data_IF_065534315414
#
_entry.id   IF_065534315414
#
_cell.length_a   1.000
_cell.length_b   1.000
_cell.length_c   1.000
_cell.angle_alpha   90.00
_cell.angle_beta   90.00
_cell.angle_gamma   90.00
#
_symmetry.space_group_name_H-M   'P 1'
#
loop_
_entity.id
_entity.type
_entity.pdbx_description
1 polymer ?
#
# COMPACT_ATOMS: atom_id res chain seq x y z
N UNK A 1 -21.89 10.21 -5.46
CA UNK A 1 -22.65 10.58 -4.01
C UNK A 1 -20.97 10.53 -3.56
N UNK A 2 -20.85 11.86 -3.32
CA UNK A 2 -19.98 12.36 -2.92
C UNK A 2 -19.82 11.82 -1.16
N UNK A 3 -19.13 10.63 -0.81
CA UNK A 3 -19.22 10.46 0.71
C UNK A 3 -18.40 11.65 1.44
N UNK A 4 -18.93 12.70 1.59
CA UNK A 4 -18.30 13.85 2.39
C UNK A 4 -16.39 12.71 3.21
N UNK A 5 -15.78 13.52 2.24
CA UNK A 5 -14.16 13.03 2.79
C UNK A 5 -13.60 13.71 4.18
N UNK A 6 -13.73 13.00 5.48
CA UNK A 6 -13.40 13.83 6.55
C UNK A 6 -12.15 14.45 6.39
N UNK A 7 -12.06 15.91 6.77
CA UNK A 7 -10.75 17.02 6.63
C UNK A 7 -9.16 16.09 6.49
N UNK A 8 -8.04 16.51 5.64
CA UNK A 8 -7.05 15.57 6.28
C UNK A 8 -6.67 15.91 7.51
N UNK A 9 -6.73 14.90 8.31
CA UNK A 9 -5.65 15.30 9.48
C UNK A 9 -4.54 16.39 9.50
N UNK A 10 -4.27 17.21 10.51
CA UNK A 10 -2.62 18.01 10.64
C UNK A 10 -1.83 16.70 9.98
N UNK A 11 -0.75 16.67 9.29
CA UNK A 11 0.43 15.12 9.24
C UNK A 11 0.66 14.52 10.58
N UNK A 12 0.81 13.21 10.56
CA UNK A 12 1.18 12.57 11.76
C UNK A 12 2.48 13.05 12.20
N UNK A 13 3.06 13.16 13.45
CA UNK A 13 4.29 13.90 13.44
C UNK A 13 5.10 12.54 14.22
N UNK A 14 4.61 11.17 14.86
CA UNK A 14 5.12 10.04 15.28
C UNK A 14 4.29 8.57 14.69
N UNK A 15 5.23 7.88 14.94
CA UNK A 15 4.90 6.14 14.19
C UNK A 15 3.51 5.89 15.16
N UNK A 16 3.42 6.05 16.28
CA UNK A 16 2.00 6.07 16.69
C UNK A 16 1.14 6.65 15.79
N UNK A 17 1.56 7.89 15.53
CA UNK A 17 0.29 8.33 15.23
C UNK A 17 -0.09 8.32 13.51
N UNK A 18 0.75 7.63 12.90
CA UNK A 18 0.78 7.36 11.73
C UNK A 18 0.32 5.53 11.40
N UNK A 19 0.32 4.90 12.39
CA UNK A 19 0.13 3.45 12.84
C UNK A 19 -1.66 3.31 13.22
N UNK A 20 -2.06 4.66 13.91
CA UNK A 20 -3.43 4.52 13.74
C UNK A 20 -4.07 5.35 12.65
N UNK A 21 -3.69 5.99 11.87
CA UNK A 21 -4.16 7.07 11.10
C UNK A 21 -4.03 5.82 10.04
N UNK A 22 -2.89 4.91 9.60
CA UNK A 22 -2.94 4.12 8.44
C UNK A 22 -3.83 3.05 8.79
N UNK A 23 -4.32 2.92 9.99
CA UNK A 23 -5.14 1.68 10.39
C UNK A 23 -6.47 2.15 9.97
N UNK A 24 -6.99 3.33 10.60
CA UNK A 24 -8.20 3.99 10.31
C UNK A 24 -8.46 4.39 9.27
N UNK A 25 -7.59 4.46 8.13
CA UNK A 25 -7.97 4.62 6.85
C UNK A 25 -8.39 3.46 6.26
N UNK A 26 -7.22 2.13 6.60
CA UNK A 26 -7.54 1.05 5.53
C UNK A 26 -8.47 0.32 5.83
N UNK A 27 -8.99 -0.10 7.39
CA UNK A 27 -10.30 0.13 7.81
C UNK A 27 -11.68 0.66 7.15
N UNK A 28 -11.50 2.16 7.20
CA UNK A 28 -12.45 2.98 6.51
C UNK A 28 -13.08 2.23 4.98
N UNK A 29 -11.35 2.29 4.30
CA UNK A 29 -12.14 2.07 2.66
C UNK A 29 -11.71 0.83 2.30
N UNK A 30 -11.07 0.05 3.18
CA UNK A 30 -10.98 -1.26 2.21
C UNK A 30 -10.27 -1.31 0.82
N UNK A 31 -8.74 -2.09 0.49
CA UNK A 31 -8.14 -2.01 -0.82
C UNK A 31 -7.28 -0.84 -0.95
N UNK A 32 -6.91 -0.69 0.32
CA UNK A 32 -5.75 0.79 -0.15
C UNK A 32 -4.77 0.81 -0.45
N UNK A 33 -4.02 1.51 -1.49
CA UNK A 33 -3.04 1.55 -2.54
C UNK A 33 -2.07 2.31 -1.27
N UNK A 34 -0.56 2.28 -1.70
CA UNK A 34 0.42 3.07 -0.91
C UNK A 34 0.48 4.55 -1.66
N UNK A 35 -0.11 4.87 -2.83
CA UNK A 35 -0.44 6.23 -3.88
C UNK A 35 -1.86 6.72 -2.66
N UNK A 36 -2.55 6.37 -2.24
CA UNK A 36 -3.58 6.87 -1.25
C UNK A 36 -3.26 6.56 0.00
N UNK A 37 -2.20 6.12 0.47
CA UNK A 37 -1.55 6.23 1.64
C UNK A 37 -0.73 7.62 1.72
N UNK A 38 0.03 7.73 0.79
CA UNK A 38 1.20 8.71 0.45
C UNK A 38 0.59 10.17 0.28
N UNK A 39 -0.69 10.36 -0.01
CA UNK A 39 -1.28 11.22 -0.83
C UNK A 39 -2.19 11.85 0.53
N UNK A 40 -2.37 11.09 1.07
CA UNK A 40 -3.41 11.60 2.17
C UNK A 40 -2.31 11.43 3.51
N UNK A 41 -0.67 11.03 4.47
CA UNK A 41 -0.41 10.71 5.28
C UNK A 41 0.84 11.33 4.86
N UNK A 42 1.69 11.28 3.73
CA UNK A 42 2.88 11.57 3.48
C UNK A 42 3.05 13.21 3.23
N UNK A 43 1.81 13.30 2.48
CA UNK A 43 1.91 14.65 1.63
C UNK A 43 3.14 15.00 0.37
N UNK A 44 3.93 16.11 1.00
CA UNK A 44 5.13 15.86 -0.22
C UNK A 44 6.56 15.72 -0.36
N UNK A 45 6.40 14.46 1.14
CA UNK A 45 7.71 13.49 1.10
C UNK A 45 8.33 13.17 0.17
N UNK A 46 9.50 13.10 0.10
CA UNK A 46 10.35 12.50 -1.04
C UNK A 46 11.50 11.85 0.31
N UNK A 47 11.33 11.68 0.34
CA UNK A 47 12.47 10.49 1.57
C UNK A 47 13.00 9.45 0.76
N UNK A 48 14.16 9.18 0.98
CA UNK A 48 14.53 7.73 0.31
C UNK A 48 14.24 6.19 0.75
N UNK A 49 13.16 5.61 1.00
CA UNK A 49 12.31 4.64 1.92
C UNK A 49 12.26 4.19 0.72
N UNK A 50 12.76 2.22 0.76
CA UNK A 50 12.06 1.19 -0.18
C UNK A 50 11.42 0.05 0.69
N UNK A 51 10.71 -0.65 0.15
CA UNK A 51 10.31 -1.96 0.80
C UNK A 51 10.36 -2.69 -0.44
N UNK A 52 10.95 -3.90 -0.27
CA UNK A 52 10.53 -5.11 -1.07
C UNK A 52 9.95 -6.17 0.40
N UNK A 53 8.50 -6.41 0.33
CA UNK A 53 7.79 -7.50 0.73
C UNK A 53 7.74 -9.26 0.45
N UNK A 54 7.92 -10.05 1.44
CA UNK A 54 8.20 -11.26 0.80
C UNK A 54 7.12 -11.46 -0.49
N UNK A 55 7.23 -11.95 -1.30
CA UNK A 55 6.66 -13.06 -2.51
C UNK A 55 7.00 -11.67 -3.84
N UNK A 56 8.20 -11.35 -3.57
CA UNK A 56 8.35 -10.21 -5.15
C UNK A 56 7.29 -9.48 -5.21
N UNK A 57 7.31 -8.64 -4.30
CA UNK A 57 6.12 -7.53 -3.95
C UNK A 57 6.77 -6.33 -3.96
N UNK A 58 6.44 -5.56 -4.82
CA UNK A 58 7.25 -4.20 -4.99
C UNK A 58 6.22 -2.82 -4.27
N UNK A 59 7.06 -1.84 -3.68
CA UNK A 59 6.95 -1.21 -2.71
C UNK A 59 7.58 0.08 -3.16
N UNK A 60 6.82 1.28 -3.75
CA UNK A 60 6.40 2.45 -3.34
C UNK A 60 7.74 3.08 -2.25
N UNK A 61 7.98 4.23 -2.89
CA UNK A 61 9.62 5.35 -2.37
C UNK A 61 8.67 6.65 -1.42
N UNK A 62 9.68 7.19 -1.06
CA UNK A 62 9.09 8.57 -0.98
C UNK A 62 8.69 9.17 0.03
N UNK A 63 8.02 7.82 0.99
CA UNK A 63 7.38 8.00 2.63
C UNK A 63 8.09 8.66 3.66
N UNK A 64 7.51 9.17 4.50
CA UNK A 64 8.70 9.30 5.65
C UNK A 64 8.90 8.21 6.14
N UNK A 65 9.89 7.81 6.99
CA UNK A 65 10.23 7.00 7.73
C UNK A 65 9.23 6.09 8.79
N UNK A 66 8.70 7.06 9.67
CA UNK A 66 7.89 7.10 10.52
C UNK A 66 6.66 6.17 10.28
N UNK A 67 5.72 6.31 8.89
CA UNK A 67 4.82 5.99 7.86
C UNK A 67 5.32 4.53 7.80
N UNK A 68 6.26 4.62 7.50
CA UNK A 68 6.94 3.32 6.55
C UNK A 68 7.09 1.85 7.37
N UNK A 69 7.82 2.60 8.46
CA UNK A 69 7.69 1.83 10.25
C UNK A 69 6.68 1.08 10.61
N UNK A 70 5.09 2.69 10.66
CA UNK A 70 4.22 1.82 11.27
C UNK A 70 3.38 0.95 10.48
N UNK A 71 3.26 0.52 9.05
CA UNK A 71 3.36 0.17 7.77
C UNK A 71 3.45 -1.28 8.32
N UNK A 72 4.83 -1.65 8.07
CA UNK A 72 5.66 -3.01 8.77
C UNK A 72 5.13 -3.42 9.74
N UNK A 73 5.43 -2.43 10.96
CA UNK A 73 4.82 -3.36 12.00
C UNK A 73 3.21 -3.59 12.09
N UNK A 74 2.21 -2.83 11.39
CA UNK A 74 1.23 -3.30 11.30
C UNK A 74 0.97 -4.73 10.05
N UNK A 75 1.90 -4.99 9.11
CA UNK A 75 2.09 -6.43 8.69
C UNK A 75 2.44 -7.48 9.45
N UNK A 76 3.42 -6.96 10.13
CA UNK A 76 4.27 -8.26 11.16
C UNK A 76 2.78 -8.74 11.79
N UNK A 77 2.57 -7.76 12.88
CA UNK A 77 1.27 -8.16 13.92
C UNK A 77 0.19 -8.76 13.20
N UNK A 78 0.27 -8.83 12.00
CA UNK A 78 -1.35 -9.20 11.21
C UNK A 78 -2.32 -8.32 11.76
N UNK A 79 -2.15 -7.58 11.75
CA UNK A 79 -3.58 -6.37 12.01
C UNK A 79 -4.02 -5.89 10.34
N UNK A 80 -2.91 -5.81 9.16
CA UNK A 80 -3.09 -5.67 8.01
C UNK A 80 -2.68 -6.86 6.99
N UNK A 81 -2.85 -7.04 5.87
CA UNK A 81 -2.80 -7.86 4.99
C UNK A 81 -2.41 -6.97 3.44
N UNK A 82 -1.50 -7.37 3.04
CA UNK A 82 -0.53 -7.26 1.46
C UNK A 82 -1.25 -7.96 0.78
N UNK A 83 -2.44 -7.30 -0.36
CA UNK A 83 -2.87 -8.40 -1.65
C UNK A 83 -2.36 -8.04 -2.69
N UNK A 84 -2.16 -8.33 -3.76
CA UNK A 84 -1.80 -8.07 -4.93
C UNK A 84 -2.83 -7.28 -5.67
N UNK A 85 -3.02 -6.19 -6.39
CA UNK A 85 -3.36 -5.64 -7.57
C UNK A 85 -2.66 -5.37 -8.59
N UNK A 86 -3.82 -5.10 -9.58
CA UNK A 86 -3.32 -4.65 -10.78
C UNK A 86 -3.28 -3.21 -10.94
N UNK A 87 -1.87 -2.64 -12.03
CA UNK A 87 -1.32 -1.45 -12.26
C UNK A 87 -2.14 -0.10 -12.08
N UNK A 88 -3.35 -0.64 -12.29
CA UNK A 88 -4.20 0.83 -12.42
C UNK A 88 -5.05 1.07 -11.23
N UNK A 89 -4.63 0.58 -10.04
CA UNK A 89 -5.08 0.83 -8.87
C UNK A 89 -4.90 1.89 -8.80
N UNK A 90 -3.47 1.93 -8.86
CA UNK A 90 -1.95 2.93 -8.83
C UNK A 90 -2.59 4.36 -9.55
N UNK A 91 -2.84 4.20 -10.69
CA UNK A 91 -3.43 5.32 -11.55
C UNK A 91 -4.45 5.90 -11.14
N UNK A 92 -5.47 5.11 -10.80
CA UNK A 92 -6.83 5.94 -10.20
C UNK A 92 -6.52 6.88 -9.07
N UNK A 93 -5.56 6.41 -8.40
CA UNK A 93 -5.10 7.45 -6.79
C UNK A 93 -4.06 8.29 -7.08
N UNK A 94 -4.10 8.83 -8.72
CA UNK A 94 -3.13 9.88 -9.18
C UNK A 94 -1.69 9.79 -9.53
N UNK A 95 -1.21 8.14 -9.90
CA UNK A 95 0.51 8.10 -9.18
C UNK A 95 0.88 7.09 -10.58
N UNK A 96 1.80 6.75 -10.64
CA UNK A 96 2.53 6.12 -11.81
C UNK A 96 3.51 5.36 -11.09
N UNK A 97 3.36 4.12 -11.13
CA UNK A 97 4.81 3.37 -10.45
C UNK A 97 5.87 3.24 -11.71
N UNK A 98 7.14 4.34 -11.02
CA UNK A 98 7.71 3.88 -11.65
C UNK A 98 8.65 2.83 -12.08
N UNK A 99 8.14 1.40 -12.61
CA UNK A 99 8.70 0.50 -12.84
C UNK A 99 9.35 0.54 -14.04
N UNK A 100 10.71 -0.43 -13.99
CA UNK A 100 11.34 -0.57 -15.00
C UNK A 100 10.21 -1.03 -16.46
N UNK A 101 10.47 -0.19 -17.36
CA UNK A 101 10.04 -0.75 -18.35
C UNK A 101 10.38 -1.56 -19.19
N UNK A 102 9.83 -3.22 -19.28
CA UNK A 102 10.34 -3.91 -19.81
C UNK A 102 9.72 -3.98 -21.64
N UNK A 103 10.72 -3.75 -22.24
CA UNK A 103 10.58 -3.38 -23.66
C UNK A 103 10.30 -4.68 -24.71
N UNK A 104 11.14 -5.99 -23.89
CA UNK A 104 10.94 -6.71 -24.66
C UNK A 104 10.60 -8.24 -23.90
N UNK A 105 9.88 -9.29 -24.31
CA UNK A 105 9.78 -10.48 -23.27
C UNK A 105 10.99 -11.17 -22.83
N UNK A 106 11.65 -11.52 -22.12
CA UNK A 106 12.62 -12.84 -21.87
C UNK A 106 12.64 -14.00 -22.84
N UNK A 107 13.52 -14.16 -23.71
CA UNK A 107 13.46 -15.72 -24.34
C UNK A 107 12.75 -16.51 -23.11
N UNK A 108 13.50 -16.77 -22.18
CA UNK A 108 12.98 -17.80 -20.73
C UNK A 108 11.85 -17.67 -20.30
N UNK A 109 10.99 -16.52 -20.48
CA UNK A 109 9.81 -16.21 -20.26
C UNK A 109 10.25 -15.21 -18.57
N UNK A 110 9.40 -14.77 -17.77
CA UNK A 110 10.30 -14.47 -16.43
C UNK A 110 10.14 -14.83 -15.36
N UNK A 111 10.91 -14.36 -14.45
CA UNK A 111 11.01 -14.93 -13.51
C UNK A 111 9.80 -14.94 -12.92
N UNK A 112 9.56 -16.06 -11.61
CA UNK A 112 8.39 -16.12 -10.86
C UNK A 112 9.13 -16.20 -9.27
N UNK A 113 8.40 -15.76 -8.66
CA UNK A 113 7.22 -15.18 -8.59
C UNK A 113 7.31 -13.70 -9.46
N UNK A 114 6.64 -13.26 -10.25
CA UNK A 114 6.07 -12.02 -10.90
C UNK A 114 6.42 -10.51 -9.70
N UNK A 115 6.87 -9.32 -10.49
CA UNK A 115 6.22 -8.04 -9.41
C UNK A 115 5.25 -7.60 -9.39
N UNK A 116 4.33 -7.92 -8.36
CA UNK A 116 2.94 -7.06 -8.34
C UNK A 116 3.08 -5.77 -7.46
N UNK A 117 2.28 -4.64 -7.97
CA UNK A 117 1.94 -4.03 -6.92
C UNK A 117 0.75 -4.00 -5.80
N UNK A 118 1.04 -3.78 -4.76
CA UNK A 118 -0.23 -4.30 -3.89
C UNK A 118 -1.06 -3.30 -3.08
N UNK A 119 -1.96 -3.67 -2.23
CA UNK A 119 -2.89 -2.71 -1.82
C UNK A 119 -3.30 -3.24 -0.31
N UNK A 120 -3.32 -2.56 0.53
CA UNK A 120 -3.35 -3.06 2.20
C UNK A 120 -4.83 -2.95 2.30
N UNK A 121 -5.01 -4.02 3.22
CA UNK A 121 -6.52 -4.60 3.66
C UNK A 121 -6.60 -4.77 4.80
N UNK A 122 -7.87 -4.92 5.79
CA UNK A 122 -7.85 -5.13 7.32
C UNK A 122 -7.83 -6.72 7.37
N UNK A 123 -7.06 -7.19 8.28
CA UNK A 123 -6.32 -8.94 8.13
C UNK A 123 -7.57 -9.35 8.15
N UNK A 124 -8.70 -8.91 8.92
CA UNK A 124 -9.99 -9.60 9.75
C UNK A 124 -10.79 -9.38 8.20
N UNK A 125 -11.15 -9.17 7.19
CA UNK A 125 -11.69 -8.79 5.90
C UNK A 125 -11.32 -9.89 5.38
N UNK A 126 -9.96 -10.03 4.88
CA UNK A 126 -8.86 -11.14 4.24
C UNK A 126 -9.58 -12.58 4.90
N UNK A 127 -9.46 -12.93 6.27
CA UNK A 127 -9.59 -14.12 6.85
C UNK A 127 -11.34 -13.87 6.61
N UNK A 128 -12.10 -13.29 6.84
CA UNK A 128 -13.49 -13.42 6.80
C UNK A 128 -13.84 -13.82 5.20
N UNK A 129 -13.18 -13.64 3.46
CA UNK A 129 -13.11 -13.98 2.70
C UNK A 129 -12.51 -15.19 2.50
N UNK A 130 -11.61 -15.69 3.10
CA UNK A 130 -10.70 -17.15 3.05
C UNK A 130 -11.33 -18.15 3.60
N UNK A 131 -12.39 -17.84 4.45
CA UNK A 131 -12.86 -19.10 5.27
C UNK A 131 -14.91 -18.92 4.41
N UNK A 132 -15.21 -18.54 3.60
CA UNK A 132 -16.12 -18.58 2.57
C UNK A 132 -15.70 -18.22 1.25
N UNK A 133 -15.17 -19.18 0.54
CA UNK A 133 -14.93 -18.91 -0.51
C UNK A 133 -16.53 -19.03 -1.40
N UNK A 134 -16.57 -18.18 -1.97
CA UNK A 134 -18.10 -17.63 -3.42
C UNK A 134 -18.03 -19.17 -4.03
#
# INVERSE_FOLDING_TARGET
MDSARKPIPSRPKSKDEYRSAVLAQVEADDWVTFAALHKRLAGDSREPTEIVLPGNRVIWTGMPRELFDAILELLDEGRLAAKPVHHSAYRRDGRVLALPVEKAIPPDGHAEPHWFPVALRPMAAVLAEESDPA
#
